data_IF_155161921440
#
_entry.id   IF_155161921440
#
_cell.length_a   1.000
_cell.length_b   1.000
_cell.length_c   1.000
_cell.angle_alpha   90.00
_cell.angle_beta   90.00
_cell.angle_gamma   90.00
#
_symmetry.space_group_name_H-M   'P 1'
#
loop_
_entity.id
_entity.type
_entity.pdbx_description
1 polymer ?
#
# COMPACT_ATOMS: atom_id res chain seq x y z
N UNK A 1 70.85 23.30 -54.62
CA UNK A 1 70.45 21.68 -53.89
C UNK A 1 69.94 22.70 -52.28
N UNK A 2 68.78 22.55 -51.80
CA UNK A 2 68.59 23.54 -50.80
C UNK A 2 68.59 22.44 -49.32
N UNK A 3 69.26 22.25 -48.41
CA UNK A 3 69.26 21.91 -47.50
C UNK A 3 68.43 22.13 -46.15
N UNK A 4 67.23 21.90 -46.25
CA UNK A 4 66.46 22.29 -45.33
C UNK A 4 66.82 21.86 -43.62
N UNK A 5 67.53 22.49 -42.91
CA UNK A 5 67.87 22.13 -41.50
C UNK A 5 66.10 22.40 -40.66
N UNK A 6 66.22 20.27 -40.08
CA UNK A 6 64.86 20.61 -38.48
C UNK A 6 65.67 20.61 -37.85
N UNK A 7 65.44 21.64 -37.00
CA UNK A 7 65.72 22.07 -35.79
C UNK A 7 64.72 20.99 -34.75
N UNK A 8 64.93 20.16 -34.46
CA UNK A 8 64.44 19.26 -33.19
C UNK A 8 64.48 19.75 -32.11
N UNK A 9 63.22 20.54 -31.74
CA UNK A 9 62.98 20.76 -30.34
C UNK A 9 62.54 19.83 -29.75
N UNK A 10 63.54 19.39 -28.90
CA UNK A 10 63.52 18.23 -27.86
C UNK A 10 63.07 19.56 -26.51
N UNK A 11 61.85 19.47 -26.46
CA UNK A 11 60.53 20.10 -25.47
C UNK A 11 61.19 18.85 -24.14
N UNK A 12 61.94 19.52 -23.36
CA UNK A 12 62.22 18.79 -21.81
C UNK A 12 61.10 19.02 -21.47
N UNK A 13 59.88 18.34 -21.32
CA UNK A 13 59.17 18.05 -19.56
C UNK A 13 59.93 17.50 -18.90
N UNK A 14 60.31 18.60 -18.01
CA UNK A 14 60.24 18.31 -16.52
C UNK A 14 59.40 17.91 -16.21
N UNK A 15 59.54 16.45 -15.65
CA UNK A 15 58.23 15.57 -15.05
C UNK A 15 59.21 16.60 -13.51
N UNK A 16 58.26 17.55 -12.93
CA UNK A 16 57.92 17.97 -11.47
C UNK A 16 57.27 16.38 -10.89
N UNK A 17 58.32 15.83 -10.67
CA UNK A 17 57.76 14.53 -9.41
C UNK A 17 57.45 15.34 -8.17
N UNK A 18 56.52 15.31 -7.89
CA UNK A 18 55.96 15.79 -6.80
C UNK A 18 55.91 14.73 -5.69
N UNK A 19 57.40 15.04 -4.71
CA UNK A 19 57.25 13.46 -4.52
C UNK A 19 55.84 13.37 -3.49
N UNK A 20 55.25 12.44 -3.82
CA UNK A 20 54.11 11.86 -3.19
C UNK A 20 54.27 11.28 -1.57
N UNK A 21 53.71 12.49 -0.37
CA UNK A 21 53.59 11.90 0.65
C UNK A 21 52.97 10.44 1.64
N UNK A 22 53.85 9.43 1.74
CA UNK A 22 53.30 7.99 1.95
C UNK A 22 51.70 8.72 3.02
N UNK A 23 50.97 7.26 3.07
CA UNK A 23 49.73 7.40 4.05
C UNK A 23 49.01 8.63 4.03
N UNK A 24 48.96 9.10 3.25
CA UNK A 24 47.72 10.46 2.83
C UNK A 24 46.80 10.31 1.73
N UNK A 25 45.17 10.68 1.87
CA UNK A 25 44.56 10.73 1.01
C UNK A 25 45.15 11.89 -0.08
N UNK A 26 44.08 11.87 -1.24
CA UNK A 26 44.37 12.88 -1.98
C UNK A 26 43.96 14.09 -1.74
N UNK A 27 42.52 14.35 -0.68
CA UNK A 27 42.49 15.39 -0.63
C UNK A 27 43.11 16.10 0.78
N UNK A 28 43.77 15.22 1.29
CA UNK A 28 44.67 16.01 2.77
C UNK A 28 46.00 16.18 1.66
N UNK A 29 46.32 16.06 0.25
CA UNK A 29 47.80 16.68 0.02
C UNK A 29 47.85 18.11 -0.15
N UNK A 30 46.86 18.99 0.05
CA UNK A 30 46.95 20.30 0.34
C UNK A 30 47.50 20.59 1.43
N UNK A 31 47.32 20.27 2.41
CA UNK A 31 48.13 20.12 3.84
C UNK A 31 49.45 19.96 4.17
N UNK A 32 49.76 18.67 2.85
CA UNK A 32 51.81 18.11 3.04
C UNK A 32 52.22 19.09 1.78
N UNK A 33 52.10 19.82 1.77
CA UNK A 33 52.55 20.91 0.28
C UNK A 33 54.41 21.27 0.72
N UNK A 34 55.07 20.20 0.50
CA UNK A 34 56.73 20.89 1.01
C UNK A 34 57.00 22.01 0.97
N UNK A 35 57.42 22.29 2.43
CA UNK A 35 57.77 24.47 2.46
C UNK A 35 58.87 24.05 3.73
N UNK A 36 59.01 25.13 4.04
CA UNK A 36 59.93 25.13 5.63
C UNK A 36 59.10 24.61 6.61
N UNK A 37 57.89 24.72 6.94
CA UNK A 37 57.42 24.65 7.99
C UNK A 37 56.48 23.87 7.49
N UNK A 38 55.68 22.77 8.81
CA UNK A 38 54.10 22.30 8.40
C UNK A 38 53.53 22.71 10.17
N UNK A 39 52.35 22.70 9.86
CA UNK A 39 52.07 23.59 10.99
C UNK A 39 50.43 21.93 11.22
N UNK A 40 51.09 21.35 12.39
CA UNK A 40 50.01 19.96 12.85
C UNK A 40 48.76 20.49 12.00
N UNK A 41 47.88 19.44 11.41
CA UNK A 41 46.40 19.79 11.52
C UNK A 41 45.17 20.45 12.62
N UNK A 42 45.87 19.88 13.34
CA UNK A 42 45.05 20.54 14.86
C UNK A 42 45.21 22.02 15.45
N UNK A 43 46.19 22.47 14.92
CA UNK A 43 46.43 23.57 14.77
C UNK A 43 47.84 23.88 16.02
N UNK A 44 48.30 22.78 16.49
CA UNK A 44 48.63 22.57 17.65
C UNK A 44 50.09 23.62 17.75
N UNK A 45 50.78 23.27 17.11
CA UNK A 45 52.15 23.18 16.54
C UNK A 45 52.87 23.61 15.15
N UNK A 46 53.87 24.58 15.30
CA UNK A 46 54.45 24.22 14.12
C UNK A 46 56.05 23.66 13.70
N UNK A 47 56.32 22.74 12.94
CA UNK A 47 57.40 21.96 13.08
C UNK A 47 57.88 22.62 11.74
N UNK A 48 59.02 22.15 11.53
CA UNK A 48 60.38 22.25 10.38
C UNK A 48 59.30 20.66 9.11
N UNK A 49 59.06 21.05 8.35
CA UNK A 49 58.75 20.06 7.18
C UNK A 49 59.66 18.42 6.97
N UNK A 50 60.79 18.51 7.52
CA UNK A 50 61.74 17.68 7.36
C UNK A 50 61.27 16.85 8.69
N UNK A 51 60.41 17.10 9.29
CA UNK A 51 59.86 16.39 10.57
C UNK A 51 58.53 15.54 10.33
N UNK A 52 57.99 15.40 8.77
CA UNK A 52 57.26 15.30 8.56
C UNK A 52 57.49 14.12 7.71
N UNK A 53 56.78 12.42 8.91
CA UNK A 53 57.32 11.28 8.36
C UNK A 53 58.75 10.32 8.64
N UNK A 54 58.95 11.48 9.97
CA UNK A 54 60.57 11.55 10.28
C UNK A 54 61.03 10.19 10.95
N UNK A 55 59.79 9.32 11.47
CA UNK A 55 59.47 8.69 12.69
C UNK A 55 59.27 8.75 13.94
N UNK A 56 59.39 10.23 13.82
CA UNK A 56 59.17 11.06 15.44
C UNK A 56 57.60 11.42 15.75
N UNK A 57 56.96 11.29 16.44
CA UNK A 57 56.02 11.77 17.04
C UNK A 57 55.97 13.32 17.70
N UNK A 58 55.06 14.05 16.50
CA UNK A 58 56.01 15.61 16.84
C UNK A 58 54.10 16.53 17.29
N UNK A 59 53.48 15.90 16.64
CA UNK A 59 52.07 16.52 16.99
C UNK A 59 50.93 15.65 17.98
N UNK A 60 50.03 16.01 18.53
CA UNK A 60 49.40 15.33 19.51
C UNK A 60 48.21 14.91 18.62
N UNK A 61 47.97 15.10 17.10
CA UNK A 61 46.94 14.78 16.58
C UNK A 61 48.02 13.56 15.90
N UNK A 62 49.03 13.30 15.79
CA UNK A 62 49.81 12.63 14.66
C UNK A 62 49.98 12.81 13.08
N UNK A 63 49.70 13.76 12.64
CA UNK A 63 49.52 14.49 11.20
C UNK A 63 50.51 14.52 11.20
N UNK A 64 51.56 14.76 11.22
CA UNK A 64 53.20 14.79 11.13
C UNK A 64 53.72 13.52 10.54
N UNK A 65 52.99 12.26 11.41
CA UNK A 65 53.08 11.20 10.90
C UNK A 65 52.33 10.07 10.05
N UNK A 66 51.93 10.54 8.96
CA UNK A 66 50.84 9.77 8.62
C UNK A 66 51.17 8.67 7.59
N UNK A 67 52.87 8.54 7.69
CA UNK A 67 53.28 7.06 6.63
C UNK A 67 54.41 6.61 7.40
N UNK A 68 54.28 6.63 8.35
CA UNK A 68 54.88 5.85 9.28
C UNK A 68 54.24 5.18 10.82
N UNK A 69 54.56 4.37 11.95
CA UNK A 69 54.02 4.02 12.61
C UNK A 69 54.42 4.60 14.29
N UNK A 70 55.19 5.87 14.58
CA UNK A 70 55.49 6.32 15.58
C UNK A 70 54.55 7.23 16.43
N UNK A 71 53.41 7.15 15.66
CA UNK A 71 52.28 8.40 16.19
C UNK A 71 50.86 7.10 16.89
N UNK A 72 50.99 7.21 18.17
CA UNK A 72 49.93 6.06 18.36
C UNK A 72 48.34 6.43 17.95
N UNK A 73 48.27 7.80 18.02
CA UNK A 73 46.76 8.27 17.10
C UNK A 73 46.82 8.12 15.87
N UNK A 74 48.04 7.76 15.16
CA UNK A 74 48.38 8.21 13.84
C UNK A 74 47.29 6.86 12.70
N UNK A 75 46.92 7.52 11.39
CA UNK A 75 46.05 6.23 11.09
C UNK A 75 47.01 6.77 9.77
N UNK A 76 47.19 5.72 8.49
CA UNK A 76 47.41 5.54 7.04
C UNK A 76 46.78 4.92 6.29
N UNK A 77 47.36 5.79 5.15
CA UNK A 77 45.99 6.19 4.20
C UNK A 77 46.77 4.90 2.98
N UNK A 78 45.61 3.94 3.33
CA UNK A 78 46.07 2.84 1.68
C UNK A 78 45.43 3.55 0.44
N UNK A 79 45.84 3.71 -0.59
CA UNK A 79 45.33 3.82 -1.52
C UNK A 79 44.62 3.21 -2.72
N UNK A 80 45.25 1.65 -2.26
CA UNK A 80 44.46 0.83 -2.86
C UNK A 80 44.10 0.96 -4.45
N UNK A 81 44.93 1.15 -5.41
CA UNK A 81 44.23 1.79 -6.63
C UNK A 81 44.02 0.29 -7.23
N UNK A 82 42.98 0.19 -8.03
CA UNK A 82 41.82 -0.59 -8.50
C UNK A 82 41.04 -0.85 -8.11
N UNK A 83 41.10 -0.57 -6.50
CA UNK A 83 40.43 -1.46 -5.67
C UNK A 83 39.68 -0.22 -4.67
N UNK A 84 39.23 -1.02 -3.25
CA UNK A 84 38.45 0.08 -2.01
C UNK A 84 39.86 0.91 -1.20
N UNK A 85 39.92 2.40 -1.21
CA UNK A 85 40.80 3.12 -0.42
C UNK A 85 40.32 3.17 1.50
N UNK A 86 41.37 2.67 2.18
CA UNK A 86 40.63 2.64 3.36
C UNK A 86 42.12 3.08 4.12
N UNK A 87 41.74 3.46 5.41
CA UNK A 87 42.95 3.94 6.49
C UNK A 87 43.30 2.58 7.21
N UNK A 88 43.92 2.66 8.15
CA UNK A 88 44.49 1.46 8.81
C UNK A 88 45.35 2.15 9.70
N UNK A 89 45.98 1.67 11.40
CA UNK A 89 45.93 1.72 12.22
C UNK A 89 47.62 2.69 12.02
N UNK A 90 47.99 3.57 12.68
CA UNK A 90 49.59 3.45 12.30
C UNK A 90 50.44 2.68 13.18
N UNK A 91 50.20 2.19 13.88
CA UNK A 91 50.64 0.57 14.49
C UNK A 91 50.82 -0.59 13.73
N UNK A 92 50.07 -0.51 12.13
CA UNK A 92 50.56 -1.65 11.45
C UNK A 92 51.31 -1.52 10.16
N UNK A 93 51.99 -0.20 10.29
CA UNK A 93 52.82 0.00 9.14
C UNK A 93 54.19 0.05 9.67
N UNK A 94 54.65 -1.45 8.65
CA UNK A 94 56.05 -2.07 8.87
C UNK A 94 55.90 -3.01 10.14
N UNK A 95 54.83 -3.26 10.30
CA UNK A 95 54.99 -4.26 12.06
C UNK A 95 54.89 -5.68 10.93
N UNK A 96 55.18 -6.06 9.77
CA UNK A 96 55.45 -7.38 8.94
C UNK A 96 54.38 -8.25 8.76
N UNK A 97 52.96 -7.57 8.77
CA UNK A 97 51.73 -8.03 8.31
C UNK A 97 51.17 -6.89 6.90
N UNK A 98 50.63 -7.69 5.76
CA UNK A 98 50.16 -7.12 4.92
C UNK A 98 48.96 -6.54 4.98
N UNK A 99 48.81 -5.61 5.37
CA UNK A 99 47.23 -5.40 5.36
C UNK A 99 46.56 -4.37 4.46
N UNK A 100 47.58 -3.40 4.08
CA UNK A 100 47.07 -3.03 2.16
C UNK A 100 47.04 -3.79 1.33
N UNK A 101 46.48 -3.90 0.35
CA UNK A 101 46.11 -4.68 -1.09
C UNK A 101 46.83 -4.11 -1.69
N UNK A 102 47.61 -3.21 -1.96
CA UNK A 102 48.94 -2.56 -2.76
C UNK A 102 50.26 -2.56 -1.81
N UNK A 103 50.52 -3.44 -0.66
CA UNK A 103 51.07 -3.22 -0.10
C UNK A 103 51.84 -2.12 0.25
N UNK A 104 51.56 -0.92 0.48
CA UNK A 104 52.32 0.09 0.95
C UNK A 104 52.01 0.45 2.16
N UNK A 105 51.84 -0.12 3.09
CA UNK A 105 51.74 -0.42 4.54
C UNK A 105 53.20 -0.77 5.14
N UNK A 106 53.67 -2.04 4.48
CA UNK A 106 54.90 -2.40 4.47
C UNK A 106 56.02 -1.87 3.48
N UNK A 107 56.83 -1.24 3.33
CA UNK A 107 57.76 -0.75 3.15
C UNK A 107 58.79 -0.77 2.50
N UNK A 108 59.57 -0.67 5.00
CA UNK A 108 61.00 -0.92 5.57
C UNK A 108 60.42 -2.16 6.37
N UNK A 109 59.21 -2.86 6.06
CA UNK A 109 59.98 -4.31 6.86
C UNK A 109 60.47 -5.61 6.20
N UNK A 110 60.39 -6.81 6.89
CA UNK A 110 60.80 -7.97 6.55
C UNK A 110 59.60 -8.35 5.38
N UNK A 111 58.29 -8.27 5.73
CA UNK A 111 57.14 -8.63 4.68
C UNK A 111 57.34 -8.72 3.61
N UNK A 112 57.47 -9.65 2.54
CA UNK A 112 57.42 -9.74 1.23
C UNK A 112 55.77 -9.78 0.28
N UNK A 113 55.26 -8.17 0.69
CA UNK A 113 54.08 -8.06 0.24
C UNK A 113 53.79 -8.14 -1.34
N UNK A 114 52.29 -8.26 -1.61
CA UNK A 114 52.14 -8.26 -3.16
C UNK A 114 50.77 -7.38 -3.51
N UNK A 115 50.80 -6.64 -4.19
CA UNK A 115 49.95 -5.99 -4.87
C UNK A 115 48.75 -6.65 -4.93
N UNK A 116 47.53 -6.93 -4.97
CA UNK A 116 46.45 -7.89 -5.09
C UNK A 116 44.95 -6.82 -5.37
N UNK A 117 45.30 -5.75 -5.24
CA UNK A 117 44.35 -4.60 -5.47
C UNK A 117 43.42 -4.70 -6.47
N UNK A 118 44.23 -5.10 -7.84
CA UNK A 118 43.21 -5.59 -8.96
C UNK A 118 42.68 -6.49 -9.28
N UNK A 119 43.15 -8.13 -8.43
CA UNK A 119 42.23 -9.06 -8.35
C UNK A 119 40.97 -8.83 -7.33
N UNK A 120 41.00 -8.16 -6.31
CA UNK A 120 40.07 -8.12 -5.15
C UNK A 120 38.93 -7.24 -5.75
N UNK A 121 39.32 -5.56 -6.84
CA UNK A 121 38.68 -5.03 -7.49
C UNK A 121 37.62 -5.78 -8.07
N UNK A 122 38.21 -6.56 -9.21
CA UNK A 122 37.54 -7.18 -9.99
C UNK A 122 36.57 -8.46 -9.25
N UNK A 123 37.15 -8.93 -8.76
CA UNK A 123 35.97 -9.91 -8.01
C UNK A 123 34.80 -9.06 -7.25
N UNK A 124 34.97 -8.00 -6.46
CA UNK A 124 33.88 -6.82 -6.28
C UNK A 124 32.90 -6.46 -6.97
N UNK A 125 33.39 -5.88 -7.94
CA UNK A 125 32.84 -5.15 -9.88
C UNK A 125 32.19 -6.41 -9.86
N UNK A 126 32.68 -7.44 -10.41
CA UNK A 126 31.81 -8.96 -10.92
C UNK A 126 30.65 -9.00 -9.69
N UNK A 127 31.12 -9.21 -8.58
CA UNK A 127 29.78 -9.84 -7.94
C UNK A 127 28.77 -8.54 -7.74
N UNK A 128 29.17 -7.41 -7.21
CA UNK A 128 28.23 -6.02 -7.53
C UNK A 128 27.46 -5.73 -8.70
N UNK A 129 27.89 -6.09 -9.87
CA UNK A 129 27.41 -5.85 -11.13
C UNK A 129 26.16 -7.58 -11.40
N UNK A 130 26.65 -7.97 -10.74
CA UNK A 130 25.56 -9.87 -10.49
C UNK A 130 24.55 -9.38 -9.77
N UNK A 131 24.47 -9.05 -8.32
CA UNK A 131 23.39 -8.40 -7.69
C UNK A 131 22.70 -7.12 -8.76
N UNK A 132 23.17 -6.53 -9.15
CA UNK A 132 22.17 -4.84 -9.68
C UNK A 132 21.62 -6.09 -11.07
N UNK A 133 21.97 -6.66 -11.87
CA UNK A 133 21.08 -7.33 -12.59
C UNK A 133 19.60 -8.27 -11.96
N UNK A 134 19.49 -9.29 -10.86
CA UNK A 134 18.71 -9.90 -10.04
C UNK A 134 18.20 -8.45 -9.75
N UNK A 135 18.76 -7.58 -9.08
CA UNK A 135 17.88 -6.32 -8.94
C UNK A 135 17.25 -5.72 -9.87
N UNK A 136 17.44 -5.38 -11.19
CA UNK A 136 16.97 -5.00 -12.74
C UNK A 136 15.56 -5.97 -12.59
N UNK A 137 15.99 -7.35 -12.85
CA UNK A 137 15.35 -8.53 -13.08
C UNK A 137 13.89 -8.23 -12.04
N UNK A 138 14.01 -7.90 -11.07
CA UNK A 138 13.16 -7.88 -9.58
C UNK A 138 12.69 -6.89 -10.38
N UNK A 139 13.06 -5.54 -10.00
CA UNK A 139 12.62 -4.04 -10.75
C UNK A 139 11.35 -4.20 -11.91
N UNK A 140 11.61 -4.78 -12.73
CA UNK A 140 11.25 -5.38 -13.86
C UNK A 140 9.72 -6.01 -13.45
N UNK A 141 10.20 -7.00 -12.89
CA UNK A 141 8.83 -7.54 -12.70
C UNK A 141 7.60 -6.86 -11.91
N UNK A 142 8.33 -6.29 -11.01
CA UNK A 142 7.80 -5.25 -10.03
C UNK A 142 6.87 -4.13 -11.31
N UNK A 143 7.47 -3.81 -11.89
CA UNK A 143 6.63 -2.81 -12.67
C UNK A 143 5.78 -3.35 -13.73
N UNK A 144 5.93 -4.71 -13.83
CA UNK A 144 4.89 -5.42 -14.80
C UNK A 144 3.36 -5.64 -13.57
N UNK A 145 3.90 -6.38 -12.78
CA UNK A 145 2.74 -6.08 -11.43
C UNK A 145 1.84 -5.42 -11.09
N UNK A 146 2.52 -3.60 -11.25
CA UNK A 146 1.71 -2.69 -10.68
C UNK A 146 1.04 -2.70 -12.02
N UNK A 147 1.30 -2.68 -13.35
CA UNK A 147 0.95 -2.41 -14.22
C UNK A 147 -0.42 -3.08 -14.60
N UNK A 148 -0.22 -4.79 -14.35
CA UNK A 148 -1.02 -5.24 -14.64
C UNK A 148 -2.14 -5.46 -12.93
N UNK A 149 -1.58 -4.91 -11.60
CA UNK A 149 -1.83 -4.87 -10.87
C UNK A 149 -3.23 -3.46 -10.94
N UNK A 150 -2.88 -2.76 -11.53
CA UNK A 150 -3.91 -1.18 -12.04
C UNK A 150 -4.98 -1.61 -13.09
N UNK A 151 -4.32 -2.28 -13.88
CA UNK A 151 -5.73 -2.89 -14.53
C UNK A 151 -6.79 -3.76 -14.00
N UNK A 152 -6.30 -4.95 -13.15
CA UNK A 152 -7.44 -5.48 -12.78
C UNK A 152 -8.16 -4.85 -11.49
N UNK A 153 -7.46 -3.72 -10.84
CA UNK A 153 -8.03 -2.63 -9.52
C UNK A 153 -9.16 -2.09 -10.72
N UNK A 154 -8.90 -1.70 -11.80
CA UNK A 154 -10.07 -0.42 -12.59
C UNK A 154 -10.72 -1.68 -12.99
N UNK A 155 -10.99 -2.89 -13.42
CA UNK A 155 -11.91 -3.81 -14.10
C UNK A 155 -12.50 -4.15 -12.55
N UNK A 156 -12.29 -4.82 -11.58
CA UNK A 156 -13.07 -4.85 -10.16
C UNK A 156 -14.03 -3.70 -9.85
N UNK A 157 -13.24 -2.81 -10.01
CA UNK A 157 -13.95 -1.34 -9.62
C UNK A 157 -15.26 -1.10 -10.43
N UNK A 158 -15.04 -1.31 -11.93
CA UNK A 158 -16.10 -0.96 -12.96
C UNK A 158 -17.19 -2.17 -12.34
N UNK A 159 -16.58 -3.63 -12.61
CA UNK A 159 -17.73 -4.88 -12.06
C UNK A 159 -18.44 -4.23 -10.69
N UNK A 160 -17.64 -4.32 -9.43
CA UNK A 160 -18.20 -3.56 -8.50
C UNK A 160 -19.62 -2.52 -8.63
N UNK A 161 -18.94 -1.13 -9.19
CA UNK A 161 -20.09 -0.36 -9.59
C UNK A 161 -21.59 -0.86 -10.17
N UNK A 162 -21.02 -2.00 -11.60
CA UNK A 162 -22.39 -2.70 -12.37
C UNK A 162 -22.76 -3.39 -11.15
N UNK A 163 -22.52 -4.00 -10.43
CA UNK A 163 -23.23 -4.97 -9.43
C UNK A 163 -24.05 -4.08 -8.55
N UNK A 164 -23.15 -2.74 -7.61
CA UNK A 164 -24.30 -1.83 -6.87
C UNK A 164 -25.31 -1.03 -7.39
N UNK A 165 -25.69 -0.93 -8.41
CA UNK A 165 -26.38 -0.45 -9.50
C UNK A 165 -27.50 -1.62 -9.28
N UNK A 166 -27.08 -2.73 -9.92
CA UNK A 166 -28.18 -4.33 -9.85
C UNK A 166 -28.78 -4.62 -8.53
N UNK A 167 -27.72 -4.22 -7.32
CA UNK A 167 -28.24 -4.40 -6.05
C UNK A 167 -29.45 -3.30 -5.56
N UNK A 168 -29.07 -2.05 -6.18
CA UNK A 168 -30.40 -0.90 -6.23
C UNK A 168 -31.43 -1.01 -6.73
N UNK A 169 -31.56 -1.57 -8.04
CA UNK A 169 -32.54 -1.90 -8.59
C UNK A 169 -33.45 -2.99 -8.30
N UNK A 170 -32.73 -4.16 -8.14
CA UNK A 170 -33.06 -5.40 -7.34
C UNK A 170 -34.18 -4.60 -5.78
N UNK A 171 -33.63 -4.29 -5.32
CA UNK A 171 -33.99 -3.70 -4.14
C UNK A 171 -35.60 -2.75 -4.49
N UNK A 172 -35.26 -1.70 -5.32
CA UNK A 172 -36.76 -0.81 -5.84
C UNK A 172 -37.94 -1.94 -6.55
N UNK A 173 -37.22 -3.02 -6.96
CA UNK A 173 -38.62 -4.40 -7.56
C UNK A 173 -38.73 -4.94 -6.38
N UNK A 174 -38.17 -5.40 -5.73
CA UNK A 174 -38.33 -5.92 -4.60
C UNK A 174 -39.63 -5.23 -3.83
N UNK A 175 -39.26 -3.93 -3.29
CA UNK A 175 -39.87 -3.59 -2.85
C UNK A 175 -41.52 -2.69 -3.36
N UNK A 176 -41.43 -2.56 -4.95
CA UNK A 176 -42.41 -2.56 -6.18
C UNK A 176 -43.30 -3.48 -5.62
N UNK A 177 -43.13 -4.92 -5.81
CA UNK A 177 -43.29 -6.24 -5.54
C UNK A 177 -44.22 -6.45 -4.21
N UNK A 178 -43.39 -6.03 -2.88
CA UNK A 178 -43.90 -5.95 -1.48
C UNK A 178 -45.46 -4.84 -1.39
N UNK A 179 -44.95 -3.72 -1.84
CA UNK A 179 -46.42 -3.14 -2.46
C UNK A 179 -47.41 -3.53 -3.27
N UNK A 180 -47.24 -4.31 -3.95
CA UNK A 180 -48.45 -5.26 -4.86
C UNK A 180 -49.10 -6.34 -4.07
N UNK A 181 -48.25 -7.03 -3.29
CA UNK A 181 -48.61 -7.91 -2.62
C UNK A 181 -49.41 -7.33 -1.44
N UNK A 182 -49.29 -6.45 -0.90
CA UNK A 182 -49.81 -5.73 0.12
C UNK A 182 -51.08 -5.50 -0.54
N UNK A 183 -51.19 -4.43 -1.62
CA UNK A 183 -52.57 -4.33 -2.10
C UNK A 183 -53.69 -5.23 -2.53
N UNK A 184 -52.88 -6.35 -2.94
CA UNK A 184 -53.61 -7.85 -3.44
C UNK A 184 -54.37 -8.07 -2.29
N UNK A 185 -53.55 -8.76 -0.96
CA UNK A 185 -54.00 -9.20 0.42
C UNK A 185 -55.10 -8.28 1.06
N UNK A 186 -54.98 -7.26 0.74
CA UNK A 186 -55.86 -5.84 1.53
C UNK A 186 -57.35 -6.31 0.79
N UNK A 187 -57.29 -5.99 -1.04
CA UNK A 187 -58.28 -6.45 -1.57
C UNK A 187 -58.84 -7.75 -1.51
N UNK A 188 -57.95 -8.75 -1.69
CA UNK A 188 -58.39 -9.87 -0.99
C UNK A 188 -59.42 -10.30 0.59
N UNK A 189 -58.45 -9.66 1.34
CA UNK A 189 -59.37 -9.44 2.56
C UNK A 189 -60.76 -8.91 2.72
N UNK A 190 -60.70 -7.73 2.00
CA UNK A 190 -61.91 -7.06 1.70
C UNK A 190 -63.13 -8.08 0.88
N UNK A 191 -62.78 -8.85 -0.06
CA UNK A 191 -63.45 -9.21 -0.95
C UNK A 191 -63.93 -10.40 -0.25
N UNK A 192 -63.16 -11.44 0.94
CA UNK A 192 -63.26 -12.31 1.89
C UNK A 192 -64.63 -11.59 2.69
N UNK A 193 -64.04 -10.95 3.29
CA UNK A 193 -65.27 -10.18 4.22
C UNK A 193 -66.82 -10.08 3.36
N UNK A 194 -66.62 -9.03 2.39
CA UNK A 194 -67.66 -9.09 1.13
C UNK A 194 -68.48 -10.09 1.52
N UNK A 195 -67.61 -11.33 0.99
CA UNK A 195 -68.81 -12.75 0.44
C UNK A 195 -68.90 -13.20 1.83
N UNK A 196 -68.20 -13.17 2.97
CA UNK A 196 -68.88 -14.02 4.40
C UNK A 196 -70.17 -12.79 4.75
N UNK A 197 -70.01 -11.58 4.71
CA UNK A 197 -71.24 -10.50 4.90
C UNK A 197 -72.34 -11.02 4.48
N UNK A 198 -72.32 -11.46 3.03
CA UNK A 198 -73.22 -11.69 1.98
C UNK A 198 -73.81 -13.81 2.36
N UNK A 199 -72.58 -14.40 2.81
CA UNK A 199 -73.47 -15.69 3.25
C UNK A 199 -74.15 -15.44 4.40
N UNK A 200 -73.61 -14.43 5.48
CA UNK A 200 -74.18 -14.44 7.03
C UNK A 200 -75.80 -13.65 6.17
N UNK A 201 -75.54 -12.57 5.58
CA UNK A 201 -77.42 -11.50 5.38
C UNK A 201 -77.87 -12.93 4.20
N UNK A 202 -77.65 -14.04 3.68
CA UNK A 202 -78.07 -14.85 2.83
C UNK A 202 -78.98 -16.21 3.94
N UNK A 203 -77.76 -16.56 5.20
CA UNK A 203 -78.24 -17.49 6.16
C UNK A 203 -79.43 -16.66 6.71
N UNK A 204 -79.81 -15.24 7.23
CA UNK A 204 -80.57 -14.83 7.82
C UNK A 204 -81.86 -14.33 6.87
N UNK A 205 -81.73 -14.11 5.57
CA UNK A 205 -82.98 -14.27 4.90
C UNK A 205 -83.76 -15.37 5.01
N UNK A 206 -82.49 -16.60 4.54
CA UNK A 206 -83.34 -17.74 4.62
C UNK A 206 -84.16 -18.30 6.01
N UNK A 207 -83.06 -17.90 6.79
CA UNK A 207 -83.76 -18.00 8.29
C UNK A 207 -85.35 -17.24 8.71
N UNK A 208 -85.26 -16.22 7.75
CA UNK A 208 -86.33 -15.57 8.51
C UNK A 208 -87.77 -15.92 7.22
N UNK A 209 -87.25 -16.09 6.37
CA UNK A 209 -88.36 -16.80 5.08
C UNK A 209 -88.98 -18.35 5.74
N UNK A 210 -87.83 -19.26 6.46
CA UNK A 210 -88.10 -20.46 7.08
C UNK A 210 -89.21 -20.03 7.95
N UNK A 211 -88.73 -19.04 9.16
CA UNK A 211 -89.71 -18.49 10.18
C UNK A 211 -91.16 -18.55 9.52
N UNK A 212 -90.93 -17.26 9.43
CA UNK A 212 -92.83 -16.58 8.23
C UNK A 212 -93.57 -18.24 7.68
N UNK A 213 -92.22 -18.55 7.11
CA UNK A 213 -93.05 -20.01 6.29
C UNK A 213 -93.78 -21.05 7.42
N UNK A 214 -93.09 -21.14 8.00
CA UNK A 214 -93.40 -21.85 9.69
C UNK A 214 -94.62 -21.00 10.52
N UNK A 215 -94.44 -19.84 10.71
CA UNK A 215 -95.56 -19.55 10.74
C UNK A 215 -97.43 -19.35 10.49
N UNK A 216 -97.30 -19.53 9.10
CA UNK A 216 -98.10 -19.58 8.06
C UNK A 216 -98.72 -20.66 7.82
N UNK A 217 -97.80 -21.41 7.46
CA UNK A 217 -98.00 -22.90 7.47
C UNK A 217 -98.53 -24.01 8.78
N UNK A 218 -99.93 -23.66 9.27
CA UNK A 218 -100.22 -24.14 10.61
C UNK A 218 -100.85 -25.58 10.57
N UNK A 219 -101.03 -26.28 9.67
CA UNK A 219 -101.10 -27.39 9.50
C UNK A 219 -99.92 -28.14 9.26
N UNK A 220 -98.90 -28.07 9.04
CA UNK A 220 -97.32 -28.15 8.68
C UNK A 220 -97.34 -29.00 7.50
N UNK A 221 -97.98 -29.02 6.56
CA UNK A 221 -98.54 -29.75 4.97
C UNK A 221 -97.56 -29.29 4.17
N UNK A 222 -96.63 -28.45 4.49
CA UNK A 222 -95.26 -27.56 3.61
C UNK A 222 -95.73 -27.00 2.32
N UNK A 223 -97.02 -26.31 2.45
CA UNK A 223 -97.84 -25.35 1.35
C UNK A 223 -98.89 -24.81 2.20
N UNK A 224 -98.60 -23.44 1.85
CA UNK A 224 -99.28 -22.55 2.53
C UNK A 224 -100.92 -22.48 1.86
N UNK A 225 -101.69 -22.74 2.08
CA UNK A 225 -103.22 -22.26 1.89
C UNK A 225 -104.58 -20.75 2.08
N UNK A 226 -104.70 -20.17 0.60
CA UNK A 226 -105.42 -19.28 1.10
C UNK A 226 -106.30 -19.10 2.56
N UNK A 227 -106.94 -20.27 2.77
CA UNK A 227 -107.50 -20.38 4.38
C UNK A 227 -106.85 -20.24 5.31
N UNK A 228 -105.53 -20.66 5.46
CA UNK A 228 -104.64 -20.46 6.88
C UNK A 228 -103.96 -19.12 6.81
N UNK A 229 -103.57 -18.57 5.64
CA UNK A 229 -103.46 -16.94 5.26
C UNK A 229 -104.40 -16.35 5.62
N UNK A 230 -105.95 -16.35 5.60
CA UNK A 230 -107.27 -15.62 6.19
C UNK A 230 -107.58 -15.77 7.50
N UNK A 231 -107.13 -17.04 8.14
CA UNK A 231 -107.37 -17.07 9.54
C UNK A 231 -106.03 -16.40 10.32
N UNK A 232 -104.74 -15.96 9.69
CA UNK A 232 -103.87 -15.44 10.50
C UNK A 232 -103.82 -13.41 10.37
N UNK A 233 -104.51 -13.06 9.18
CA UNK A 233 -105.27 -11.99 8.73
C UNK A 233 -106.56 -11.88 9.92
N UNK A 234 -107.17 -12.59 9.55
CA UNK A 234 -108.47 -11.79 10.31
C UNK A 234 -107.93 -11.52 12.31
N UNK A 235 -107.61 -12.09 12.86
CA UNK A 235 -106.72 -12.08 13.85
C UNK A 235 -105.93 -10.54 14.23
N UNK A 236 -105.92 -9.69 12.87
CA UNK A 236 -105.31 -8.62 13.30
C UNK A 236 -106.49 -7.52 13.29
N UNK A 237 -107.94 -7.93 12.82
CA UNK A 237 -108.69 -7.26 12.53
C UNK A 237 -109.56 -6.95 13.75
N UNK A 238 -109.82 -8.24 14.65
CA UNK A 238 -109.92 -7.80 16.17
C UNK A 238 -109.07 -7.45 17.03
N UNK A 239 -108.11 -7.15 17.33
CA UNK A 239 -107.28 -5.65 17.74
C UNK A 239 -108.06 -4.28 17.95
N UNK A 240 -108.51 -3.78 18.40
CA UNK A 240 -109.11 -2.05 18.62
C UNK A 240 -107.79 -2.07 18.84
N UNK A 241 -107.23 -1.46 17.47
CA UNK A 241 -105.62 -0.63 17.17
C UNK A 241 -106.30 1.19 17.54
N UNK A 242 -106.45 1.77 18.86
CA UNK A 242 -106.86 3.35 19.24
C UNK A 242 -105.39 3.57 17.83
N UNK A 243 -106.37 4.11 17.22
CA UNK A 243 -105.09 5.47 16.28
C UNK A 243 -105.10 6.25 17.35
N UNK A 244 -103.60 7.08 17.14
CA UNK A 244 -102.73 7.80 18.28
C UNK A 244 -102.95 8.68 17.04
N UNK A 245 -103.07 10.34 17.47
CA UNK A 245 -103.17 11.48 16.32
C UNK A 245 -102.15 11.73 15.52
N UNK A 246 -100.94 11.00 15.50
CA UNK A 246 -99.81 11.42 14.95
C UNK A 246 -100.13 10.35 13.39
N UNK A 247 -100.59 9.28 12.92
CA UNK A 247 -100.93 8.85 11.94
C UNK A 247 -101.92 9.72 10.67
N UNK A 248 -102.57 10.61 10.68
CA UNK A 248 -102.85 11.21 9.82
C UNK A 248 -102.20 12.65 9.30
N UNK A 249 -100.93 12.49 8.36
CA UNK A 249 -100.50 13.90 7.79
C UNK A 249 -99.84 12.95 6.48
#
# INVERSE_FOLDING_TARGET
MRFLIIISAVFCCGFVDSKKIRGISSSYKRFYRERKSFLCIDGSKIIPFEQVNDDYCDCEDGSDEPGTSACPRGRFYCTNLGFRPHYIPSSRVNDGICDCCDASDEYNSHAHCQNTCWNLGQRERAYVEGQMRTLDEGLRLKQQLIEEGVLLWREKQAQLRELQQVAEDLQIKLEEHRRRKHEADRLKEQTLKALEAADSGLRRQNSTVTSIFELLDSNKDSSITVDELQAKVALIHDEERLLSEDEAV
#
